data_IF_017686210963
#
_entry.id   IF_017686210963
#
_cell.length_a   1.000
_cell.length_b   1.000
_cell.length_c   1.000
_cell.angle_alpha   90.00
_cell.angle_beta   90.00
_cell.angle_gamma   90.00
#
_symmetry.space_group_name_H-M   'P 1'
#
loop_
_entity.id
_entity.type
_entity.pdbx_description
1 polymer ?
#
# COMPACT_ATOMS: atom_id res chain seq x y z
N UNK A 1 2.96 4.87 -0.13
CA UNK A 1 1.54 3.98 0.00
C UNK A 1 1.78 4.76 2.07
N UNK A 2 3.02 3.89 2.32
CA UNK A 2 2.97 3.52 4.02
C UNK A 2 2.47 4.80 4.97
N UNK A 3 3.12 6.06 4.33
CA UNK A 3 3.43 7.46 4.67
C UNK A 3 2.22 8.08 4.77
N UNK A 4 1.14 7.59 3.75
CA UNK A 4 0.19 7.94 3.84
C UNK A 4 -1.14 7.99 4.89
N UNK A 5 -0.75 6.40 4.96
CA UNK A 5 -1.60 5.37 5.86
C UNK A 5 -1.47 6.55 7.34
N UNK A 6 -0.20 6.07 7.99
CA UNK A 6 0.27 6.87 9.16
C UNK A 6 -0.41 8.60 9.22
N UNK A 7 0.13 9.17 8.66
CA UNK A 7 -0.21 10.56 8.63
C UNK A 7 -2.31 10.58 8.54
N UNK A 8 -2.71 10.17 8.00
CA UNK A 8 -4.15 9.65 8.45
C UNK A 8 -4.40 9.62 9.53
N UNK A 9 -4.43 7.97 10.33
CA UNK A 9 -4.03 7.65 11.85
C UNK A 9 -3.76 8.47 12.76
N UNK A 10 -2.75 9.49 12.39
CA UNK A 10 -1.82 10.21 13.55
C UNK A 10 -2.85 11.46 13.47
N UNK A 11 -3.39 11.62 12.49
CA UNK A 11 -4.55 13.11 12.05
C UNK A 11 -5.77 12.33 13.35
N UNK A 12 -5.80 11.22 13.02
CA UNK A 12 -7.08 10.79 13.55
C UNK A 12 -8.00 10.67 12.77
N UNK A 13 -8.05 11.07 11.72
CA UNK A 13 -9.05 10.84 10.58
C UNK A 13 -9.70 8.95 10.38
N UNK A 14 -11.02 9.13 10.68
CA UNK A 14 -11.27 7.77 9.96
C UNK A 14 -11.12 7.32 9.08
N UNK A 15 -10.71 6.09 8.57
CA UNK A 15 -10.29 5.24 7.25
C UNK A 15 -10.62 3.62 7.20
N UNK A 16 -11.00 3.34 6.61
CA UNK A 16 -11.27 1.82 6.82
C UNK A 16 -10.65 1.00 5.37
N UNK A 17 -10.71 1.47 4.14
CA UNK A 17 -9.83 1.02 3.33
C UNK A 17 -8.35 1.74 2.61
N UNK A 18 -7.57 1.23 2.43
CA UNK A 18 -6.35 1.95 1.22
C UNK A 18 -6.44 1.15 0.13
N UNK A 19 -6.63 2.04 -1.08
CA UNK A 19 -6.53 2.10 -2.68
C UNK A 19 -4.81 2.26 -2.53
N UNK A 20 -4.29 1.44 -3.50
CA UNK A 20 -3.22 0.95 -4.57
C UNK A 20 -3.85 1.38 -6.13
N UNK A 21 -2.67 2.09 -6.79
CA UNK A 21 -3.23 2.08 -7.83
C UNK A 21 -2.20 1.35 -9.16
N UNK A 22 -2.24 1.33 -10.54
CA UNK A 22 -1.25 0.68 -11.15
C UNK A 22 0.20 1.01 -11.00
N UNK A 23 0.65 1.84 -9.86
CA UNK A 23 2.17 1.86 -9.48
C UNK A 23 2.52 0.65 -8.60
N UNK A 24 1.92 0.24 -8.11
CA UNK A 24 2.32 -0.84 -7.53
C UNK A 24 2.94 -2.58 -8.20
N UNK A 25 2.49 -2.37 -9.23
CA UNK A 25 2.02 -3.46 -10.57
C UNK A 25 4.14 -3.71 -11.03
N UNK A 26 4.98 -5.12 -11.00
CA UNK A 26 5.83 -5.26 -11.72
C UNK A 26 5.36 -4.55 -13.19
N UNK A 27 6.50 -3.40 -14.24
CA UNK A 27 6.22 -3.22 -15.54
C UNK A 27 4.44 -2.75 -15.89
N UNK A 28 3.46 -2.36 -14.76
CA UNK A 28 1.82 -2.32 -15.09
C UNK A 28 1.28 -3.69 -15.82
N UNK A 29 1.83 -4.86 -15.19
CA UNK A 29 1.57 -6.36 -15.95
C UNK A 29 0.39 -6.90 -14.22
N UNK A 30 -0.58 -6.99 -15.07
CA UNK A 30 -1.41 -7.77 -14.13
C UNK A 30 -1.05 -8.78 -13.36
N UNK A 31 -1.61 -8.87 -11.74
CA UNK A 31 -1.18 -9.95 -10.69
C UNK A 31 0.40 -10.06 -10.97
N UNK A 32 1.00 -9.19 -10.93
CA UNK A 32 2.39 -8.64 -10.31
C UNK A 32 2.17 -7.46 -9.31
N UNK A 33 3.34 -7.95 -8.47
CA UNK A 33 3.69 -6.73 -8.18
C UNK A 33 5.31 -5.75 -7.91
N UNK A 34 6.07 -4.62 -7.54
CA UNK A 34 7.15 -4.32 -8.29
C UNK A 34 7.73 -4.53 -6.80
N UNK A 35 8.75 -5.86 -6.90
CA UNK A 35 9.23 -6.09 -5.40
C UNK A 35 10.86 -5.40 -5.32
N UNK A 36 10.77 -4.58 -5.60
CA UNK A 36 11.85 -3.30 -5.71
C UNK A 36 11.93 -2.20 -5.03
N UNK A 37 10.47 -1.51 -5.74
CA UNK A 37 10.03 -0.16 -5.21
C UNK A 37 8.97 -0.03 -3.91
N UNK A 38 7.83 -1.59 -3.79
CA UNK A 38 6.54 -1.91 -3.02
C UNK A 38 7.70 -3.06 -2.38
N UNK A 39 8.67 -3.14 -2.17
CA UNK A 39 9.25 -4.16 -1.49
C UNK A 39 8.71 -4.32 0.30
N UNK A 40 8.34 -5.69 0.57
CA UNK A 40 7.86 -5.60 1.27
C UNK A 40 5.93 -4.79 1.69
N UNK A 41 5.44 -4.86 0.67
CA UNK A 41 4.10 -5.11 0.12
C UNK A 41 2.79 -6.48 1.23
N UNK A 42 3.68 -7.37 1.47
CA UNK A 42 2.67 -8.07 1.32
C UNK A 42 2.17 -8.18 3.16
N UNK A 43 3.72 -8.01 3.94
CA UNK A 43 3.64 -7.67 5.23
C UNK A 43 3.46 -5.96 5.55
N UNK A 44 2.65 -5.66 4.79
CA UNK A 44 2.02 -4.19 4.94
C UNK A 44 0.73 -4.16 4.78
N UNK A 45 0.32 -5.75 4.00
CA UNK A 45 -1.51 -5.74 3.79
C UNK A 45 -1.60 -6.35 4.94
N UNK A 46 -1.15 -7.46 5.27
CA UNK A 46 -0.80 -8.17 6.81
C UNK A 46 -1.46 -7.22 8.13
N UNK A 47 -0.57 -6.14 7.95
CA UNK A 47 -0.46 -5.04 9.05
C UNK A 47 -1.81 -4.37 8.68
N UNK A 48 -2.53 -3.89 7.93
CA UNK A 48 -3.41 -3.34 8.14
C UNK A 48 -5.13 -4.50 8.03
N UNK A 49 -4.70 -5.81 8.14
CA UNK A 49 -5.79 -7.02 8.69
C UNK A 49 -6.01 -7.06 10.07
#
# INVERSE_FOLDING_TARGET
>A
MKAAMFRTLNASIPIDVHYGDIDYFRKRLDFTWNTEDFNGLPEYIDWLH
#
